data_IF_985045873177
#
_entry.id   IF_985045873177
#
_cell.length_a   1.000
_cell.length_b   1.000
_cell.length_c   1.000
_cell.angle_alpha   90.00
_cell.angle_beta   90.00
_cell.angle_gamma   90.00
#
_symmetry.space_group_name_H-M   'P 1'
#
loop_
_entity.id
_entity.type
_entity.pdbx_description
1 polymer ?
#
# COMPACT_ATOMS: atom_id res chain seq x y z
N UNK A 1 38.81 -40.37 7.59
CA UNK A 1 38.57 -38.53 7.21
C UNK A 1 37.11 -38.81 6.82
N UNK A 2 36.28 -38.36 7.31
CA UNK A 2 34.68 -38.94 7.25
C UNK A 2 34.17 -38.11 6.30
N UNK A 3 33.03 -39.14 5.42
CA UNK A 3 31.93 -38.73 5.57
C UNK A 3 31.48 -37.49 5.50
N UNK A 4 30.81 -37.10 3.64
CA UNK A 4 29.52 -36.18 3.51
C UNK A 4 28.10 -37.15 3.73
N UNK A 5 27.26 -37.21 4.62
CA UNK A 5 26.50 -37.33 4.94
C UNK A 5 25.49 -36.50 4.52
N UNK A 6 24.55 -37.16 3.86
CA UNK A 6 23.26 -36.44 3.50
C UNK A 6 21.87 -36.26 4.27
N UNK A 7 21.98 -35.07 4.82
CA UNK A 7 21.59 -34.64 5.68
C UNK A 7 20.50 -33.40 5.31
N UNK A 8 19.40 -33.97 4.36
CA UNK A 8 17.79 -34.15 4.98
C UNK A 8 17.87 -32.83 5.65
N UNK A 9 17.66 -31.86 5.35
CA UNK A 9 17.17 -30.49 6.02
C UNK A 9 16.01 -30.20 5.60
N UNK A 10 15.00 -30.54 5.89
CA UNK A 10 13.54 -29.96 6.23
C UNK A 10 13.21 -28.79 6.35
N UNK A 11 13.79 -27.46 5.52
CA UNK A 11 13.59 -26.68 5.51
C UNK A 11 11.99 -26.04 6.25
N UNK A 12 12.07 -26.19 7.28
CA UNK A 12 10.94 -25.84 8.52
C UNK A 12 10.12 -24.69 7.98
N UNK A 13 8.85 -24.20 7.40
CA UNK A 13 8.10 -22.72 7.16
C UNK A 13 9.13 -21.79 8.32
N UNK A 14 9.57 -22.16 9.73
CA UNK A 14 9.81 -21.31 10.83
C UNK A 14 10.95 -20.54 10.38
N UNK A 15 11.93 -20.87 9.26
CA UNK A 15 13.18 -20.84 8.93
C UNK A 15 12.67 -19.15 7.66
N UNK A 16 11.37 -19.33 6.60
CA UNK A 16 11.12 -18.32 5.88
C UNK A 16 10.53 -17.32 6.78
N UNK A 17 9.72 -17.75 7.74
CA UNK A 17 9.50 -16.67 8.77
C UNK A 17 10.49 -15.35 9.08
N UNK A 18 11.43 -16.80 9.94
CA UNK A 18 13.15 -15.30 10.62
C UNK A 18 14.08 -14.83 9.17
N UNK A 19 14.08 -15.15 8.33
CA UNK A 19 14.19 -14.76 6.63
C UNK A 19 13.68 -13.94 6.63
N UNK A 20 12.13 -13.37 6.43
CA UNK A 20 11.36 -12.41 6.19
C UNK A 20 11.60 -11.50 7.20
N UNK A 21 11.82 -11.74 8.66
CA UNK A 21 11.36 -10.69 9.36
C UNK A 21 13.44 -9.87 9.42
N UNK A 22 14.04 -10.59 9.51
CA UNK A 22 15.41 -10.33 9.57
C UNK A 22 16.03 -8.89 8.16
N UNK A 23 15.36 -9.27 6.91
CA UNK A 23 15.18 -8.82 5.61
C UNK A 23 14.33 -7.75 6.07
N UNK A 24 13.02 -7.73 7.03
CA UNK A 24 12.32 -6.52 7.36
C UNK A 24 13.18 -5.73 8.49
N UNK A 25 14.06 -6.46 9.12
CA UNK A 25 15.07 -5.76 10.10
C UNK A 25 16.19 -4.85 9.42
N UNK A 26 16.86 -5.77 8.56
CA UNK A 26 17.87 -4.83 7.79
C UNK A 26 17.26 -3.58 6.84
N UNK A 27 15.75 -3.83 6.27
CA UNK A 27 15.45 -2.45 5.64
C UNK A 27 15.16 -1.43 6.47
N UNK A 28 15.22 -1.70 8.00
CA UNK A 28 14.85 -0.51 8.66
C UNK A 28 15.80 -0.37 9.88
N UNK A 29 17.02 -0.88 9.91
CA UNK A 29 18.88 -0.26 10.69
C UNK A 29 19.76 -0.10 9.55
N UNK A 30 19.69 0.04 8.28
CA UNK A 30 20.71 0.54 7.72
C UNK A 30 20.53 1.53 7.59
N UNK A 31 21.25 2.65 7.90
CA UNK A 31 20.89 4.85 7.84
C UNK A 31 21.33 4.71 6.31
N UNK A 32 20.77 5.67 5.90
CA UNK A 32 20.94 6.32 4.89
C UNK A 32 19.70 7.45 4.88
N UNK A 33 20.46 8.90 4.83
CA UNK A 33 19.78 9.48 5.12
C UNK A 33 18.14 9.29 4.71
N UNK A 34 17.06 9.05 5.85
CA UNK A 34 15.29 8.91 5.62
C UNK A 34 14.80 10.57 5.37
N UNK A 35 14.95 10.69 4.20
CA UNK A 35 14.32 12.13 3.57
C UNK A 35 12.88 11.71 3.44
N UNK A 36 12.14 12.22 4.29
CA UNK A 36 10.69 11.91 4.16
C UNK A 36 9.82 12.00 3.48
N UNK A 37 9.62 10.98 2.54
CA UNK A 37 8.77 11.58 1.59
C UNK A 37 6.92 11.71 1.79
N UNK A 38 6.51 12.72 1.32
CA UNK A 38 5.26 13.00 1.47
C UNK A 38 4.36 12.93 -0.03
N UNK A 39 3.09 12.49 0.25
CA UNK A 39 2.13 12.36 -1.05
C UNK A 39 1.69 13.36 -1.38
N UNK A 40 1.88 14.28 -2.03
CA UNK A 40 1.33 15.43 -2.73
C UNK A 40 0.18 15.54 -3.75
N UNK A 41 -0.99 16.03 -3.72
CA UNK A 41 -1.62 16.38 -5.09
C UNK A 41 -0.54 17.64 -6.26
N UNK A 42 -0.48 17.03 -6.93
CA UNK A 42 -0.37 18.07 -8.21
C UNK A 42 -1.56 18.14 -9.59
N UNK A 43 -1.70 19.48 -9.45
CA UNK A 43 -2.07 19.90 -10.68
C UNK A 43 -1.48 19.49 -12.02
N UNK A 44 -2.36 20.05 -13.04
CA UNK A 44 -2.09 20.03 -14.70
C UNK A 44 -0.58 20.47 -15.14
N UNK A 45 -0.57 21.54 -14.14
CA UNK A 45 0.80 21.77 -14.42
C UNK A 45 1.62 21.69 -13.89
N UNK A 46 1.51 20.65 -12.87
CA UNK A 46 2.66 19.90 -12.50
C UNK A 46 3.50 20.90 -11.17
N UNK A 47 2.48 21.42 -10.52
CA UNK A 47 2.75 22.58 -9.55
C UNK A 47 1.47 21.92 -8.09
N UNK A 48 2.25 21.88 -6.47
CA UNK A 48 1.17 21.66 -5.80
C UNK A 48 0.04 22.46 -5.89
N UNK A 49 -1.08 20.99 -6.04
CA UNK A 49 -2.35 21.21 -6.03
C UNK A 49 -2.52 22.25 -5.05
N UNK A 50 -4.01 23.74 -4.78
CA UNK A 50 -4.35 24.06 -4.20
C UNK A 50 -5.46 23.47 -3.27
N UNK A 51 -5.44 23.97 -2.11
CA UNK A 51 -6.85 23.10 -1.06
C UNK A 51 -7.75 23.44 -1.89
N UNK A 52 -8.03 24.46 -2.25
CA UNK A 52 -9.64 24.54 -3.37
C UNK A 52 -9.81 23.83 -4.39
N UNK A 53 -8.29 23.48 -5.31
CA UNK A 53 -8.60 22.43 -6.12
C UNK A 53 -8.81 21.19 -5.41
N UNK A 54 -8.10 20.71 -4.68
CA UNK A 54 -7.83 18.84 -4.39
C UNK A 54 -9.80 19.68 -3.54
N UNK A 55 -9.96 20.11 -2.53
CA UNK A 55 -11.83 20.15 -2.05
C UNK A 55 -12.91 19.98 -3.16
N UNK A 56 -12.50 21.23 -4.33
CA UNK A 56 -13.42 20.99 -5.37
C UNK A 56 -13.25 19.57 -6.29
N UNK A 57 -12.08 18.79 -6.53
CA UNK A 57 -11.83 17.50 -6.93
C UNK A 57 -12.46 16.69 -6.10
N UNK A 58 -12.26 16.81 -4.64
CA UNK A 58 -12.68 15.76 -3.44
C UNK A 58 -14.21 15.80 -3.89
N UNK A 59 -14.83 16.99 -3.89
CA UNK A 59 -15.97 17.21 -4.21
C UNK A 59 -16.80 15.98 -4.95
N UNK A 60 -16.30 16.40 -6.51
CA UNK A 60 -16.87 15.78 -7.41
C UNK A 60 -16.55 14.20 -7.78
N UNK A 61 -15.68 13.67 -6.96
CA UNK A 61 -15.15 12.57 -7.55
C UNK A 61 -15.96 11.75 -5.92
N UNK A 62 -17.00 12.12 -5.21
CA UNK A 62 -17.14 11.79 -3.84
C UNK A 62 -16.35 11.18 -3.01
N UNK A 63 -15.12 11.88 -3.05
CA UNK A 63 -13.07 11.14 -2.98
C UNK A 63 -13.51 10.62 -1.32
N UNK A 64 -13.88 11.58 -0.47
CA UNK A 64 -14.31 10.98 1.37
C UNK A 64 -14.81 10.30 1.72
N UNK A 65 -16.29 10.42 0.88
CA UNK A 65 -17.17 8.98 1.45
C UNK A 65 -16.67 7.78 0.48
N UNK A 66 -16.30 7.51 -0.52
CA UNK A 66 -15.08 6.45 -0.84
C UNK A 66 -13.99 5.96 -0.28
N UNK A 67 -13.54 6.90 0.31
CA UNK A 67 -12.75 6.66 1.19
C UNK A 67 -12.46 5.96 2.42
N UNK A 68 -13.57 6.63 2.84
CA UNK A 68 -14.37 6.01 4.15
C UNK A 68 -14.81 4.69 3.93
N UNK A 69 -15.16 4.55 3.01
CA UNK A 69 -15.66 2.92 2.60
C UNK A 69 -14.62 1.72 2.73
N UNK A 70 -13.71 2.42 1.96
CA UNK A 70 -12.15 1.57 1.60
C UNK A 70 -11.73 1.30 2.77
N UNK A 71 -11.11 2.05 4.16
CA UNK A 71 -10.99 2.17 4.94
C UNK A 71 -11.48 1.17 5.50
N UNK A 72 -13.02 1.41 5.94
CA UNK A 72 -14.07 0.53 6.74
C UNK A 72 -13.86 -1.07 6.32
N UNK A 73 -14.21 -0.90 5.38
CA UNK A 73 -13.61 -2.82 5.07
C UNK A 73 -12.93 -2.73 4.95
N UNK A 74 -11.81 -2.49 4.49
CA UNK A 74 -10.17 -2.94 4.75
C UNK A 74 -9.51 -3.30 6.61
N UNK A 75 -10.33 -2.54 7.42
CA UNK A 75 -10.79 -2.65 8.80
C UNK A 75 -11.50 -3.91 9.11
N UNK A 76 -12.37 -4.01 8.33
CA UNK A 76 -13.37 -5.60 8.31
C UNK A 76 -12.54 -6.35 7.90
N UNK A 77 -11.96 -6.29 6.66
CA UNK A 77 -11.39 -7.45 6.29
C UNK A 77 -10.40 -8.32 7.27
N UNK A 78 -9.69 -7.43 8.18
CA UNK A 78 -8.67 -7.66 9.17
C UNK A 78 -9.53 -8.83 9.85
N UNK A 79 -10.48 -8.76 10.77
CA UNK A 79 -11.39 -9.12 11.51
C UNK A 79 -11.87 -10.17 10.88
N UNK A 80 -12.22 -10.49 9.78
CA UNK A 80 -13.28 -11.72 8.71
C UNK A 80 -12.24 -12.57 8.95
N UNK A 81 -12.74 -13.89 9.19
CA UNK A 81 -12.04 -15.16 8.67
C UNK A 81 -12.56 -15.51 7.67
N UNK A 82 -11.89 -15.23 6.86
CA UNK A 82 -11.70 -16.17 5.24
C UNK A 82 -12.25 -17.70 4.78
N UNK A 83 -13.09 -18.12 4.53
CA UNK A 83 -12.71 -19.60 4.10
C UNK A 83 -11.39 -20.23 3.54
N UNK A 84 -11.12 -19.21 2.02
CA UNK A 84 -9.70 -19.33 1.76
C UNK A 84 -9.23 -18.48 1.05
N UNK A 85 -8.23 -18.75 0.83
CA UNK A 85 -6.97 -17.23 0.24
C UNK A 85 -8.32 -16.21 -1.12
N UNK A 86 -9.05 -17.18 -2.08
CA UNK A 86 -9.39 -16.38 -3.37
C UNK A 86 -10.57 -15.57 -2.38
N UNK A 87 -11.13 -15.79 -1.38
CA UNK A 87 -12.30 -15.00 -0.89
C UNK A 87 -11.80 -14.07 -0.30
N UNK A 88 -10.58 -13.58 0.26
CA UNK A 88 -9.66 -12.47 0.19
C UNK A 88 -9.26 -11.72 -0.69
N UNK A 89 -8.60 -12.50 -1.45
CA UNK A 89 -8.40 -11.69 -2.88
C UNK A 89 -9.49 -11.19 -3.54
N UNK A 90 -10.21 -11.84 -3.58
CA UNK A 90 -12.00 -11.08 -4.06
C UNK A 90 -11.93 -9.66 -3.30
N UNK A 91 -11.99 -9.56 -1.85
CA UNK A 91 -12.36 -8.88 -1.38
C UNK A 91 -11.12 -7.16 -1.34
N UNK A 92 -9.96 -7.85 -1.64
CA UNK A 92 -8.84 -7.16 -1.49
C UNK A 92 -9.11 -6.26 -3.21
N UNK A 93 -9.60 -7.21 -4.16
CA UNK A 93 -9.59 -6.81 -5.79
C UNK A 93 -10.94 -5.96 -5.62
N UNK A 94 -11.75 -5.79 -4.83
CA UNK A 94 -12.67 -4.90 -4.89
C UNK A 94 -12.24 -3.64 -4.06
N UNK A 95 -11.71 -3.62 -3.19
CA UNK A 95 -10.89 -2.40 -2.51
C UNK A 95 -10.17 -1.96 -3.44
N UNK A 96 -8.84 -2.49 -3.85
CA UNK A 96 -7.90 -2.10 -5.04
C UNK A 96 -8.95 -1.29 -6.52
N UNK A 97 -9.90 -1.89 -6.44
CA UNK A 97 -11.13 -1.48 -8.22
C UNK A 97 -11.39 0.01 -7.54
N UNK A 98 -12.25 -0.08 -6.15
CA UNK A 98 -12.44 1.28 -5.91
C UNK A 98 -11.41 2.53 -5.47
N UNK A 99 -10.17 2.39 -4.89
CA UNK A 99 -9.26 3.19 -4.76
C UNK A 99 -8.75 3.53 -6.23
N UNK A 100 -9.01 2.48 -7.30
CA UNK A 100 -8.26 2.82 -8.78
C UNK A 100 -9.19 3.71 -9.03
N UNK A 101 -10.74 3.40 -9.43
CA UNK A 101 -11.74 4.08 -9.56
C UNK A 101 -11.11 5.71 -9.28
N UNK A 102 -11.27 5.93 -7.73
CA UNK A 102 -10.90 7.00 -6.78
C UNK A 102 -10.09 8.14 -7.64
N UNK A 103 -8.82 7.10 -7.29
CA UNK A 103 -7.39 8.16 -8.36
C UNK A 103 -7.70 8.51 -9.75
N UNK A 104 -8.40 7.27 -10.53
CA UNK A 104 -8.74 7.57 -11.67
C UNK A 104 -9.63 9.18 -12.03
N UNK A 105 -10.89 8.62 -10.80
CA UNK A 105 -11.54 10.17 -10.96
C UNK A 105 -10.99 11.62 -10.78
N UNK A 106 -9.92 11.96 -9.53
CA UNK A 106 -8.98 12.76 -9.17
C UNK A 106 -8.31 13.27 -10.85
N UNK A 107 -7.11 12.29 -11.34
CA UNK A 107 -6.76 12.49 -12.42
C UNK A 107 -7.95 13.22 -13.64
N UNK A 108 -8.59 13.17 -13.46
CA UNK A 108 -10.05 13.48 -14.45
C UNK A 108 -10.49 14.68 -14.27
N UNK A 109 -10.08 14.88 -13.14
CA UNK A 109 -10.09 16.54 -12.06
C UNK A 109 -9.14 17.35 -12.21
N UNK A 110 -7.52 17.00 -13.05
CA UNK A 110 -6.36 17.50 -13.31
C UNK A 110 -5.69 17.77 -12.50
N UNK A 111 -6.00 16.18 -11.21
CA UNK A 111 -4.66 15.69 -9.92
C UNK A 111 -4.54 14.57 -10.12
N UNK A 112 -3.05 15.03 -9.65
CA UNK A 112 -2.01 13.31 -10.01
C UNK A 112 -1.63 13.61 -8.56
N UNK A 113 -1.20 12.18 -8.07
CA UNK A 113 -0.56 11.92 -6.91
C UNK A 113 0.64 11.55 -7.00
N UNK A 114 1.65 12.54 -6.30
CA UNK A 114 3.49 12.14 -6.13
C UNK A 114 3.49 12.29 -5.27
N UNK A 115 4.52 11.52 -4.66
CA UNK A 115 5.77 11.06 -3.72
C UNK A 115 6.68 12.55 -3.81
N UNK A 116 6.67 13.27 -3.05
CA UNK A 116 7.78 14.11 -3.08
C UNK A 116 8.73 14.09 -1.74
N UNK A 117 10.30 14.46 -1.64
CA UNK A 117 10.87 14.73 -0.72
C UNK A 117 10.69 15.64 -0.06
N UNK A 118 10.59 15.63 1.55
CA UNK A 118 10.35 16.82 2.30
C UNK A 118 11.69 16.94 3.20
N UNK A 119 12.59 17.88 3.10
CA UNK A 119 13.93 18.07 3.53
C UNK A 119 13.30 18.51 5.21
#
# INVERSE_FOLDING_TARGET
MLTQDITNSKMTVIDMKRFALTCIFILFSSGCSATKKESVWMNESNVRASQEEILAAKAACDFDKKQNYIESHASGMKDKKYKNNKEFEAELDKSFGMMKNLFSCMSKQGLTKRKVTVE
#
